data_IF_971529418215
#
_entry.id   IF_971529418215
#
_cell.length_a   1.000
_cell.length_b   1.000
_cell.length_c   1.000
_cell.angle_alpha   90.00
_cell.angle_beta   90.00
_cell.angle_gamma   90.00
#
_symmetry.space_group_name_H-M   'P 1'
#
loop_
_entity.id
_entity.type
_entity.pdbx_description
1 polymer ?
#
# COMPACT_ATOMS: atom_id res chain seq x y z
N UNK A 1 -17.84 -8.36 13.24
CA UNK A 1 -16.70 -9.24 12.52
C UNK A 1 -17.54 -10.60 12.45
N UNK A 2 -17.20 -11.39 11.64
CA UNK A 2 -17.88 -12.56 11.00
C UNK A 2 -17.41 -13.54 11.68
N UNK A 3 -16.42 -13.83 12.83
CA UNK A 3 -15.67 -14.49 14.06
C UNK A 3 -16.27 -14.27 15.50
N UNK A 4 -17.02 -13.19 15.72
CA UNK A 4 -17.86 -12.79 16.53
C UNK A 4 -19.10 -13.27 16.85
N UNK A 5 -19.63 -13.41 15.62
CA UNK A 5 -20.54 -14.29 15.09
C UNK A 5 -20.80 -15.69 15.43
N UNK A 6 -20.08 -16.42 16.54
CA UNK A 6 -19.93 -17.87 16.60
C UNK A 6 -19.07 -18.61 15.51
N UNK A 7 -19.08 -17.94 14.43
CA UNK A 7 -17.95 -18.83 13.68
C UNK A 7 -16.24 -18.65 13.87
N UNK A 8 -15.74 -20.04 13.73
CA UNK A 8 -14.44 -19.94 13.59
C UNK A 8 -13.42 -18.91 13.00
N UNK A 9 -12.37 -18.84 13.55
CA UNK A 9 -11.30 -17.79 12.80
C UNK A 9 -10.89 -18.89 11.45
N UNK A 10 -10.87 -19.53 11.58
CA UNK A 10 -10.03 -20.70 10.55
C UNK A 10 -11.48 -20.04 9.71
N UNK A 11 -13.07 -20.47 9.49
CA UNK A 11 -13.67 -20.62 8.63
C UNK A 11 -13.94 -18.76 8.27
N UNK A 12 -13.41 -17.91 8.89
CA UNK A 12 -13.28 -16.28 8.75
C UNK A 12 -12.13 -16.70 7.60
N UNK A 13 -11.13 -16.42 8.26
CA UNK A 13 -9.55 -16.50 7.12
C UNK A 13 -9.80 -17.60 5.49
N UNK A 14 -10.86 -18.49 5.34
CA UNK A 14 -10.72 -18.96 4.58
C UNK A 14 -11.61 -18.44 4.02
N UNK A 15 -13.21 -17.45 4.51
CA UNK A 15 -13.95 -16.98 3.78
C UNK A 15 -13.06 -15.34 3.23
N UNK A 16 -12.35 -14.94 3.85
CA UNK A 16 -11.78 -13.85 3.32
C UNK A 16 -10.56 -14.27 2.71
N UNK A 17 -10.42 -15.81 2.12
CA UNK A 17 -9.24 -15.90 1.63
C UNK A 17 -7.68 -15.42 2.43
N UNK A 18 -7.49 -15.15 3.31
CA UNK A 18 -6.34 -14.51 4.29
C UNK A 18 -6.32 -15.80 5.20
N UNK A 19 -4.72 -15.71 5.42
CA UNK A 19 -3.73 -16.58 6.61
C UNK A 19 -4.94 -16.71 8.04
N UNK A 20 -4.72 -17.33 8.74
CA UNK A 20 -5.23 -17.76 10.29
C UNK A 20 -4.51 -16.90 10.79
N UNK A 21 -2.98 -16.60 10.32
CA UNK A 21 -1.90 -15.95 11.39
C UNK A 21 -2.66 -14.45 11.69
N UNK A 22 -2.68 -14.05 10.06
CA UNK A 22 -2.84 -12.80 10.05
C UNK A 22 -4.20 -12.10 10.89
N UNK A 23 -5.26 -12.80 10.50
CA UNK A 23 -6.50 -12.72 11.10
C UNK A 23 -5.99 -13.34 13.22
N UNK A 24 -5.17 -13.84 13.22
CA UNK A 24 -5.23 -13.69 15.01
C UNK A 24 -4.42 -12.63 15.07
N UNK A 25 -3.41 -12.30 14.70
CA UNK A 25 -2.85 -10.91 14.47
C UNK A 25 -3.31 -9.45 14.45
N UNK A 26 -4.45 -9.21 13.36
CA UNK A 26 -5.36 -8.11 13.77
C UNK A 26 -6.49 -8.24 14.55
N UNK A 27 -6.76 -9.39 15.11
CA UNK A 27 -7.50 -9.21 16.74
C UNK A 27 -6.75 -8.66 17.45
N UNK A 28 -5.13 -9.36 17.67
CA UNK A 28 -4.82 -8.56 18.77
C UNK A 28 -4.13 -6.91 18.64
N UNK A 29 -4.48 -7.01 17.86
CA UNK A 29 -3.95 -5.34 17.38
C UNK A 29 -5.40 -4.57 16.75
N UNK A 30 -6.70 -5.04 17.00
CA UNK A 30 -7.91 -4.73 16.84
C UNK A 30 -8.06 -3.36 17.17
N UNK A 31 -7.68 -2.69 18.17
CA UNK A 31 -7.98 -1.17 18.87
C UNK A 31 -6.51 -0.38 18.49
N UNK A 32 -5.27 -1.20 17.96
CA UNK A 32 -4.80 0.07 17.10
C UNK A 32 -5.05 0.26 15.76
N UNK A 33 -5.40 -0.48 15.13
CA UNK A 33 -5.81 -0.55 13.82
C UNK A 33 -7.50 0.10 13.88
N UNK A 34 -8.15 0.28 14.65
CA UNK A 34 -9.44 1.37 14.43
C UNK A 34 -9.11 2.30 15.28
N UNK A 35 -7.53 3.19 15.78
CA UNK A 35 -7.35 4.08 16.15
C UNK A 35 -6.20 4.95 14.73
N UNK A 36 -5.77 3.98 14.12
CA UNK A 36 -5.04 4.37 12.91
C UNK A 36 -5.94 5.17 11.75
N UNK A 37 -6.29 6.12 11.18
CA UNK A 37 -6.56 6.82 10.10
C UNK A 37 -6.71 6.28 8.61
N UNK A 38 -7.81 5.52 7.69
CA UNK A 38 -7.47 4.93 6.87
C UNK A 38 -6.32 5.48 5.35
N UNK A 39 -6.28 6.99 5.77
CA UNK A 39 -5.39 7.80 4.96
C UNK A 39 -3.83 7.73 5.27
N UNK A 40 -2.98 7.13 6.65
CA UNK A 40 -2.34 7.90 7.31
C UNK A 40 -1.15 6.97 7.64
N UNK A 41 -1.30 5.89 7.87
CA UNK A 41 0.15 5.15 8.54
C UNK A 41 -0.31 3.26 8.28
N UNK A 42 0.32 2.61 7.20
CA UNK A 42 0.38 1.69 7.09
C UNK A 42 0.91 0.93 8.58
N UNK A 43 0.34 0.49 9.36
CA UNK A 43 1.04 -0.35 10.69
C UNK A 43 1.74 -1.30 10.60
N UNK A 44 2.40 -1.95 9.42
CA UNK A 44 3.61 -2.29 8.61
C UNK A 44 4.85 -1.55 8.19
N UNK A 45 5.16 -1.09 9.07
CA UNK A 45 6.57 0.13 8.83
C UNK A 45 8.14 -0.21 8.65
N UNK A 46 7.41 -1.67 8.15
CA UNK A 46 9.47 -2.84 8.14
C UNK A 46 9.98 -1.98 6.78
N UNK A 47 9.66 -1.58 6.07
CA UNK A 47 10.47 -0.65 4.84
C UNK A 47 10.75 0.74 5.45
N UNK A 48 11.68 0.95 5.55
CA UNK A 48 12.10 2.13 5.65
C UNK A 48 12.86 2.66 4.23
N UNK A 49 12.22 3.84 3.69
CA UNK A 49 12.40 3.97 1.97
C UNK A 49 14.25 4.05 2.12
N UNK A 50 14.61 3.56 0.62
CA UNK A 50 15.61 3.40 0.79
C UNK A 50 16.38 4.66 -0.09
N UNK A 51 16.05 5.45 -0.23
CA UNK A 51 15.94 7.07 -0.08
C UNK A 51 15.35 8.26 0.55
N UNK A 52 15.10 8.53 1.86
CA UNK A 52 14.22 9.02 2.53
C UNK A 52 14.18 10.18 1.79
N UNK A 53 15.02 11.67 1.48
CA UNK A 53 14.91 12.65 1.09
C UNK A 53 14.11 12.76 -0.37
N UNK A 54 14.71 11.85 -1.38
CA UNK A 54 14.12 11.72 -2.38
C UNK A 54 12.92 11.30 -2.85
N UNK A 55 12.63 10.18 -1.98
CA UNK A 55 11.15 10.10 -2.03
C UNK A 55 10.25 10.78 -1.68
N UNK A 56 10.93 11.80 -0.20
CA UNK A 56 9.68 12.33 0.47
C UNK A 56 9.39 13.83 -0.32
N UNK A 57 10.46 14.09 -1.39
CA UNK A 57 10.33 15.00 -2.39
C UNK A 57 9.34 14.66 -3.40
N UNK A 58 9.61 13.32 -4.12
CA UNK A 58 8.42 12.83 -4.87
C UNK A 58 7.36 12.85 -4.64
N UNK A 59 6.64 12.65 -3.31
CA UNK A 59 5.99 12.27 -2.99
C UNK A 59 5.07 13.91 -2.77
N UNK A 60 5.67 14.55 -2.06
CA UNK A 60 5.30 16.41 -2.41
C UNK A 60 4.92 17.11 -3.66
N UNK A 61 6.02 16.80 -4.73
CA UNK A 61 5.69 16.61 -5.75
C UNK A 61 4.65 16.12 -6.40
N UNK A 62 4.36 14.69 -6.44
CA UNK A 62 3.29 13.89 -7.17
C UNK A 62 1.65 14.98 -5.89
N UNK A 63 1.51 15.18 -5.12
CA UNK A 63 0.67 15.69 -4.27
C UNK A 63 0.30 16.92 -4.84
N UNK A 64 0.69 17.89 -5.21
CA UNK A 64 1.05 19.22 -5.90
C UNK A 64 0.40 18.89 -7.60
N UNK A 65 1.00 17.87 -8.21
CA UNK A 65 0.22 18.07 -9.09
C UNK A 65 -1.21 17.17 -9.19
N UNK A 66 -1.79 16.67 -8.04
CA UNK A 66 -2.68 16.49 -8.21
C UNK A 66 -3.45 16.81 -7.85
N UNK A 67 -3.35 17.91 -6.96
CA UNK A 67 -4.53 19.41 -5.91
C UNK A 67 -4.58 20.05 -7.80
N UNK A 68 -3.81 19.78 -8.94
CA UNK A 68 -4.11 20.51 -10.06
C UNK A 68 -4.42 19.80 -10.94
N UNK A 69 -5.31 18.33 -10.19
CA UNK A 69 -6.04 17.41 -11.20
C UNK A 69 -5.71 16.84 -12.34
N UNK A 70 -3.86 16.89 -12.69
CA UNK A 70 -3.05 16.11 -12.80
C UNK A 70 -3.14 14.73 -12.74
N UNK A 71 -3.22 14.06 -13.71
CA UNK A 71 -3.25 12.71 -13.39
C UNK A 71 -1.59 12.27 -13.16
N UNK A 72 -0.70 11.91 -12.72
CA UNK A 72 0.20 11.62 -12.59
C UNK A 72 1.21 9.91 -13.45
N UNK A 73 0.93 9.95 -14.00
CA UNK A 73 0.99 8.56 -14.45
C UNK A 73 2.86 7.85 -14.52
N UNK A 74 2.59 6.54 -14.04
CA UNK A 74 4.48 6.16 -14.48
C UNK A 74 4.48 6.05 -15.77
N UNK A 75 5.86 6.44 -16.44
CA UNK A 75 5.97 6.36 -17.64
C UNK A 75 6.86 4.89 -17.54
N UNK A 76 6.69 4.37 -18.00
CA UNK A 76 7.29 2.66 -18.54
C UNK A 76 8.07 3.60 -19.36
N UNK A 77 9.68 3.91 -19.20
CA UNK A 77 10.61 3.73 -20.61
C UNK A 77 10.65 2.49 -20.82
N UNK A 78 10.51 1.98 -22.23
CA UNK A 78 11.02 0.62 -23.28
C UNK A 78 12.16 1.33 -23.63
N UNK A 79 13.39 1.53 -22.87
CA UNK A 79 14.75 1.38 -22.89
C UNK A 79 15.20 0.09 -23.65
N UNK A 80 15.86 0.24 -24.93
CA UNK A 80 16.57 -1.35 -25.35
C UNK A 80 17.49 -1.53 -23.79
N UNK A 81 17.60 -2.90 -23.99
CA UNK A 81 18.28 -3.45 -22.81
C UNK A 81 20.12 -3.10 -23.22
N UNK A 82 20.15 -2.87 -24.36
CA UNK A 82 21.58 -2.66 -25.12
C UNK A 82 22.42 -1.16 -23.83
N UNK A 83 21.48 -0.31 -24.03
CA UNK A 83 21.71 1.05 -23.20
C UNK A 83 21.74 0.84 -21.77
N UNK A 84 20.91 -0.24 -20.88
CA UNK A 84 21.09 -0.46 -19.43
C UNK A 84 22.08 -1.51 -19.24
N UNK A 85 23.24 -1.82 -20.36
CA UNK A 85 24.87 -2.44 -19.82
C UNK A 85 25.81 -1.27 -19.31
N UNK A 86 25.54 -1.55 -18.12
CA UNK A 86 26.46 -0.78 -16.85
C UNK A 86 25.91 -1.06 -15.22
N UNK A 87 24.42 -1.41 -15.00
CA UNK A 87 24.06 -1.50 -13.77
C UNK A 87 23.96 -2.82 -13.21
N UNK A 88 24.82 -3.76 -13.12
CA UNK A 88 25.21 -4.83 -12.60
C UNK A 88 24.60 -4.60 -10.83
N UNK A 89 23.06 -5.38 -10.70
CA UNK A 89 22.74 -5.17 -9.64
C UNK A 89 22.03 -4.15 -8.83
N UNK A 90 21.03 -3.91 -9.00
CA UNK A 90 19.83 -3.78 -8.54
C UNK A 90 18.19 -3.63 -9.03
N UNK A 91 17.11 -3.74 -9.36
CA UNK A 91 15.91 -3.84 -10.29
C UNK A 91 15.24 -3.09 -8.62
N UNK A 92 14.92 -1.55 -8.81
CA UNK A 92 14.89 -0.64 -7.52
C UNK A 92 13.08 -1.03 -8.06
N UNK A 93 12.26 -1.52 -7.23
CA UNK A 93 10.91 -1.70 -7.09
C UNK A 93 10.38 -0.75 -6.25
N UNK A 94 9.53 0.11 -6.72
CA UNK A 94 8.54 1.24 -5.59
C UNK A 94 7.44 0.90 -5.46
N UNK A 95 7.00 0.64 -4.16
CA UNK A 95 5.75 0.31 -3.97
C UNK A 95 4.31 1.54 -3.86
N UNK A 96 4.15 1.44 -4.36
CA UNK A 96 3.11 3.19 -5.02
C UNK A 96 1.02 2.48 -4.53
N UNK A 97 0.83 2.89 -3.79
CA UNK A 97 -0.71 2.64 -3.34
C UNK A 97 -1.59 2.84 -4.36
N UNK A 98 -2.45 1.87 -4.74
CA UNK A 98 -3.36 1.65 -5.77
C UNK A 98 -4.70 2.57 -6.32
N UNK A 99 -4.98 3.22 -7.20
CA UNK A 99 -5.38 4.34 -7.33
C UNK A 99 -6.79 3.69 -7.92
N UNK A 100 -7.56 3.86 -6.44
CA UNK A 100 -9.30 3.16 -6.09
C UNK A 100 -9.45 4.47 -5.82
N UNK A 101 -10.52 5.07 -6.85
CA UNK A 101 -11.29 5.82 -6.46
C UNK A 101 -12.24 5.56 -5.43
N UNK A 102 -12.68 6.24 -4.61
CA UNK A 102 -13.82 5.68 -3.76
C UNK A 102 -15.21 6.56 -4.22
N UNK A 103 -15.68 6.02 -4.85
CA UNK A 103 -16.91 6.91 -5.39
C UNK A 103 -18.16 7.16 -3.54
N UNK A 104 -17.65 7.84 -3.60
CA UNK A 104 -18.42 9.03 -2.51
C UNK A 104 -20.12 8.47 -3.34
N UNK A 105 -20.73 7.72 -2.51
CA UNK A 105 -21.76 7.63 -3.22
C UNK A 105 -23.04 7.81 -1.39
N UNK A 106 -23.17 9.53 -1.61
CA UNK A 106 -23.86 9.92 -0.46
C UNK A 106 -25.57 9.51 -0.54
N UNK A 107 -25.94 8.52 0.21
CA UNK A 107 -27.14 8.13 1.07
C UNK A 107 -27.76 7.92 2.58
#
# INVERSE_FOLDING_TARGET
MYHENEHSKNKTAAKFNIQTNQLRNWISKKPQLLKVQPGDKCLNMEAKPKYPALETALLTCVKEKRKDQNAVMHIQYDYPLAYIGNMDEMSVSFDLPSNTTIDELDA
#
